data_IF_387301885571
#
_entry.id   IF_387301885571
#
_cell.length_a   1.000
_cell.length_b   1.000
_cell.length_c   1.000
_cell.angle_alpha   90.00
_cell.angle_beta   90.00
_cell.angle_gamma   90.00
#
_symmetry.space_group_name_H-M   'P 1'
#
loop_
_entity.id
_entity.type
_entity.pdbx_description
1 polymer ?
#
# COMPACT_ATOMS: atom_id res chain seq x y z
N UNK A 1 17.21 -17.24 -5.25
CA UNK A 1 17.97 -16.65 -6.37
C UNK A 1 18.03 -15.52 -6.09
N UNK A 2 18.31 -14.11 -6.40
CA UNK A 2 18.13 -12.65 -6.48
C UNK A 2 16.91 -12.71 -7.93
N UNK A 3 16.42 -11.58 -7.39
CA UNK A 3 15.66 -10.98 -8.33
C UNK A 3 16.24 -10.11 -9.26
N UNK A 4 15.78 -9.41 -10.12
CA UNK A 4 16.35 -8.41 -10.87
C UNK A 4 16.44 -6.92 -9.62
N UNK A 5 15.75 -7.00 -8.88
CA UNK A 5 14.94 -5.38 -8.05
C UNK A 5 15.40 -6.10 -7.07
N UNK A 6 15.69 -7.08 -6.23
CA UNK A 6 15.56 -7.50 -4.70
C UNK A 6 16.78 -8.36 -4.76
N UNK A 7 17.80 -8.00 -3.70
CA UNK A 7 18.90 -8.63 -3.74
C UNK A 7 18.88 -10.28 -2.69
N UNK A 8 17.80 -10.12 -1.65
CA UNK A 8 17.76 -11.17 -0.86
C UNK A 8 17.74 -12.68 -1.01
N UNK A 9 18.42 -13.34 -0.32
CA UNK A 9 18.21 -14.56 -0.36
C UNK A 9 16.69 -15.16 -0.51
N UNK A 10 16.63 -16.97 -0.73
CA UNK A 10 15.45 -17.33 -0.61
C UNK A 10 15.14 -17.01 1.10
N UNK A 11 14.17 -17.20 2.21
CA UNK A 11 14.02 -17.05 2.65
C UNK A 11 14.10 -15.64 3.61
N UNK A 12 14.91 -14.64 3.36
CA UNK A 12 15.17 -13.39 3.90
C UNK A 12 13.64 -12.90 4.31
N UNK A 13 13.00 -13.08 3.65
CA UNK A 13 11.89 -11.98 3.79
C UNK A 13 10.71 -13.18 5.24
N UNK A 14 9.92 -12.11 5.64
CA UNK A 14 8.71 -12.73 6.36
C UNK A 14 7.96 -13.49 5.55
N UNK A 15 6.46 -13.56 5.91
CA UNK A 15 5.33 -14.22 5.40
C UNK A 15 4.46 -12.69 5.37
N UNK A 16 4.94 -12.11 6.05
CA UNK A 16 4.19 -10.57 5.91
C UNK A 16 5.11 -9.31 5.91
N UNK A 17 5.20 -8.69 5.02
CA UNK A 17 6.08 -7.41 4.94
C UNK A 17 4.54 -6.63 4.48
N UNK A 18 5.34 -5.30 5.50
CA UNK A 18 4.62 -3.68 5.81
C UNK A 18 5.84 -3.15 4.19
N UNK A 19 4.13 -2.19 4.23
CA UNK A 19 5.77 -1.43 2.37
C UNK A 19 4.59 -0.43 2.75
N UNK A 20 5.61 0.72 3.00
CA UNK A 20 5.92 2.32 2.64
C UNK A 20 6.43 2.57 1.28
N UNK A 21 5.88 3.74 1.11
CA UNK A 21 6.43 4.38 -0.10
C UNK A 21 7.94 4.57 -0.25
N UNK A 22 7.99 5.21 1.27
CA UNK A 22 9.77 5.75 1.27
C UNK A 22 10.43 5.11 1.75
N UNK A 23 11.87 5.02 1.22
CA UNK A 23 12.76 3.78 1.75
C UNK A 23 13.20 4.23 3.09
N UNK A 24 13.39 5.56 3.43
CA UNK A 24 13.91 5.88 4.90
C UNK A 24 12.71 5.39 5.79
N UNK A 25 11.65 5.54 5.86
CA UNK A 25 10.24 5.07 6.14
C UNK A 25 10.84 3.91 6.51
N UNK A 26 10.61 2.89 5.48
CA UNK A 26 10.71 1.68 5.61
C UNK A 26 12.00 1.29 6.93
N UNK A 27 13.04 2.06 6.55
CA UNK A 27 14.47 2.17 7.02
C UNK A 27 13.89 2.27 9.45
N UNK A 28 13.46 2.91 9.22
CA UNK A 28 12.57 4.02 10.05
C UNK A 28 12.05 2.95 10.89
N UNK A 29 10.71 2.21 10.59
CA UNK A 29 10.15 1.41 10.68
C UNK A 29 10.71 0.46 11.39
N UNK A 30 11.71 -0.53 10.55
CA UNK A 30 12.20 -1.79 10.81
C UNK A 30 13.52 -1.48 12.07
N UNK A 31 13.83 -0.21 12.41
CA UNK A 31 14.60 0.14 13.03
C UNK A 31 14.32 0.46 14.57
N UNK A 32 13.12 1.05 14.64
CA UNK A 32 12.32 1.67 15.72
C UNK A 32 11.72 -0.02 15.88
N UNK A 33 10.87 -0.63 15.44
CA UNK A 33 10.14 -1.29 16.04
C UNK A 33 10.14 -2.81 15.82
N UNK A 34 11.38 -2.99 15.81
CA UNK A 34 11.73 -4.47 15.16
C UNK A 34 13.46 -4.75 15.77
N UNK A 35 12.95 -6.09 16.25
CA UNK A 35 14.49 -6.56 16.92
C UNK A 35 15.30 -7.48 16.00
N UNK A 36 16.41 -7.62 16.00
CA UNK A 36 17.59 -7.98 15.42
C UNK A 36 17.45 -8.05 13.56
N UNK A 37 17.37 -6.59 13.53
CA UNK A 37 17.03 -5.82 12.09
C UNK A 37 18.47 -6.57 11.40
N UNK A 38 17.57 -6.95 10.18
CA UNK A 38 18.95 -7.08 8.94
C UNK A 38 18.26 -6.82 7.83
N UNK A 39 18.95 -5.57 6.99
CA UNK A 39 19.28 -5.48 5.62
C UNK A 39 19.03 -6.76 4.62
N UNK A 40 17.86 -6.78 3.88
CA UNK A 40 18.11 -8.02 2.89
C UNK A 40 18.39 -6.99 1.46
N UNK A 41 17.89 -6.06 1.10
CA UNK A 41 17.70 -5.52 -0.15
C UNK A 41 17.91 -4.46 -0.14
N UNK A 42 18.97 -3.42 -0.66
CA UNK A 42 19.13 -2.23 -0.97
C UNK A 42 18.80 -1.91 -2.76
N UNK A 43 19.25 -2.56 -3.24
CA UNK A 43 18.58 -2.10 -5.04
C UNK A 43 18.04 -1.10 -5.61
N UNK A 44 18.51 -0.28 -6.07
CA UNK A 44 17.72 0.86 -6.18
C UNK A 44 17.02 1.56 -5.29
N UNK A 45 18.11 1.65 -4.43
CA UNK A 45 17.89 2.31 -2.75
C UNK A 45 16.09 1.39 -2.25
N UNK A 46 15.89 0.68 -2.93
CA UNK A 46 14.97 0.06 -2.50
C UNK A 46 15.24 -1.05 -1.25
N UNK A 47 15.24 -0.20 -0.22
CA UNK A 47 15.39 -0.75 1.27
C UNK A 47 14.36 -1.75 2.10
N UNK A 48 14.98 -2.80 2.20
CA UNK A 48 14.05 -4.11 2.77
C UNK A 48 15.14 -4.28 4.16
N UNK A 49 14.12 -4.82 4.84
CA UNK A 49 14.61 -5.49 6.27
C UNK A 49 13.53 -6.43 6.83
N UNK A 50 14.71 -7.13 7.27
CA UNK A 50 13.31 -8.42 8.38
C UNK A 50 14.20 -8.61 9.39
N UNK A 51 13.31 -8.83 10.63
CA UNK A 51 13.96 -8.29 12.09
C UNK A 51 12.50 -9.39 12.85
N UNK A 52 12.44 -9.01 13.89
CA UNK A 52 11.78 -10.07 14.76
C UNK A 52 10.44 -8.59 15.69
N UNK A 53 9.02 -8.73 15.35
CA UNK A 53 8.29 -8.08 15.99
C UNK A 53 7.42 -8.67 17.45
N UNK A 54 8.23 -8.47 18.85
CA UNK A 54 7.54 -9.73 19.81
C UNK A 54 7.44 -10.80 19.52
N UNK A 55 8.81 -11.27 18.47
CA UNK A 55 9.11 -12.33 18.70
C UNK A 55 8.82 -13.31 17.11
N UNK A 56 8.02 -12.23 16.39
CA UNK A 56 7.07 -12.75 15.06
C UNK A 56 8.00 -12.30 14.05
N UNK A 57 8.29 -12.86 13.08
CA UNK A 57 9.11 -12.59 12.28
C UNK A 57 8.08 -11.45 11.37
N UNK A 58 8.94 -10.43 10.76
CA UNK A 58 7.86 -9.25 10.27
C UNK A 58 9.62 -8.49 9.01
N UNK A 59 8.96 -8.42 7.81
CA UNK A 59 9.59 -7.69 7.18
C UNK A 59 9.09 -6.37 6.41
N UNK A 60 10.07 -5.39 6.10
CA UNK A 60 9.29 -3.95 5.65
C UNK A 60 10.36 -3.66 4.63
N UNK A 61 9.29 -3.31 3.42
CA UNK A 61 10.19 -3.08 2.20
C UNK A 61 9.48 -1.82 1.99
N UNK A 62 10.24 -0.77 1.27
CA UNK A 62 9.72 0.50 0.36
C UNK A 62 9.07 -0.40 -0.79
N UNK A 63 8.02 -0.01 -1.20
CA UNK A 63 6.89 0.35 -2.74
C UNK A 63 7.51 0.95 -3.48
N UNK A 64 8.56 2.42 -3.05
CA UNK A 64 8.51 3.04 -4.01
C UNK A 64 7.39 3.96 -4.46
N UNK A 65 7.21 4.85 -5.11
CA UNK A 65 5.85 5.63 -6.04
C UNK A 65 5.47 5.01 -7.09
N UNK A 66 3.83 4.92 -7.38
CA UNK A 66 3.14 4.49 -8.47
C UNK A 66 3.03 3.33 -8.36
N UNK A 67 1.69 2.70 -9.30
CA UNK A 67 1.64 1.59 -9.69
C UNK A 67 2.90 0.73 -10.21
N UNK A 68 3.47 1.15 -11.41
CA UNK A 68 4.74 0.27 -11.78
C UNK A 68 5.43 -0.43 -10.49
N UNK A 69 5.62 0.20 -9.64
CA UNK A 69 6.99 0.26 -9.17
C UNK A 69 6.46 -0.48 -7.74
N UNK A 70 5.18 -0.73 -7.13
CA UNK A 70 4.77 -0.95 -6.61
C UNK A 70 4.54 -2.95 -6.66
N UNK A 71 3.82 -2.55 -8.19
CA UNK A 71 3.48 -3.86 -9.21
C UNK A 71 4.76 -4.90 -9.20
N UNK A 72 6.23 -3.69 -9.46
CA UNK A 72 7.68 -4.75 -9.48
C UNK A 72 7.85 -5.73 -7.88
N UNK A 73 7.83 -4.73 -7.26
CA UNK A 73 8.02 -5.61 -5.58
C UNK A 73 7.33 -6.18 -5.07
N UNK A 74 5.90 -5.80 -5.30
CA UNK A 74 4.66 -6.62 -4.78
C UNK A 74 4.91 -8.38 -5.56
N UNK A 75 5.03 -7.89 -6.60
CA UNK A 75 5.42 -9.56 -7.22
C UNK A 75 6.61 -10.68 -7.44
N UNK A 76 7.42 -9.43 -7.23
CA UNK A 76 8.89 -10.64 -6.79
C UNK A 76 8.76 -11.11 -5.33
N UNK A 77 7.92 -10.33 -4.27
CA UNK A 77 8.20 -10.80 -3.35
C UNK A 77 6.98 -11.69 -3.28
N UNK A 78 6.29 -11.63 -3.49
CA UNK A 78 4.92 -13.00 -3.45
C UNK A 78 5.11 -14.17 -4.01
N UNK A 79 5.89 -14.34 -5.95
CA UNK A 79 6.53 -15.02 -6.55
C UNK A 79 7.36 -15.85 -5.69
N UNK A 80 8.87 -15.04 -5.61
CA UNK A 80 10.68 -15.52 -5.55
C UNK A 80 10.52 -16.10 -3.77
N UNK A 81 9.81 -14.89 -3.57
CA UNK A 81 10.09 -14.78 -2.17
C UNK A 81 9.88 -15.69 -0.70
N UNK A 82 8.38 -15.89 -0.96
CA UNK A 82 7.28 -16.70 -0.43
C UNK A 82 6.58 -15.75 0.61
N UNK A 83 6.63 -14.89 0.26
CA UNK A 83 5.60 -13.86 1.18
C UNK A 83 3.89 -13.94 0.50
N UNK A 84 3.09 -14.05 2.03
CA UNK A 84 1.95 -14.73 1.75
C UNK A 84 0.90 -13.14 1.92
N UNK A 85 1.34 -12.24 2.19
CA UNK A 85 0.50 -10.89 3.11
C UNK A 85 1.60 -9.63 2.69
N UNK A 86 0.95 -8.88 2.27
CA UNK A 86 1.57 -7.36 2.17
C UNK A 86 0.29 -6.29 2.56
N UNK A 87 1.19 -5.76 3.53
CA UNK A 87 0.18 -4.35 3.96
C UNK A 87 0.85 -3.24 3.50
N UNK A 88 0.25 -2.64 2.39
CA UNK A 88 0.61 -1.19 2.19
C UNK A 88 0.85 -0.12 3.48
N UNK A 89 1.57 0.82 4.25
CA UNK A 89 1.50 1.54 4.89
C UNK A 89 1.64 2.90 4.31
N UNK A 90 0.53 3.66 3.84
CA UNK A 90 0.93 5.26 3.36
C UNK A 90 0.25 5.98 3.64
N UNK A 91 0.26 7.01 2.49
CA UNK A 91 -0.62 8.50 2.58
C UNK A 91 -1.14 8.81 2.04
N UNK A 92 -2.29 9.62 2.00
CA UNK A 92 -3.70 9.32 1.08
C UNK A 92 -4.02 11.51 1.06
N UNK A 93 -4.28 11.88 -0.03
CA UNK A 93 -4.64 13.00 -0.01
C UNK A 93 -6.78 12.85 0.17
N UNK A 94 -7.60 13.52 1.03
CA UNK A 94 -8.68 13.30 1.39
C UNK A 94 -9.74 13.97 0.49
N UNK A 95 -10.42 13.10 -0.28
CA UNK A 95 -11.67 14.20 -0.84
C UNK A 95 -13.02 14.56 -0.04
N UNK A 96 -12.85 13.72 1.09
CA UNK A 96 -13.86 14.46 2.02
C UNK A 96 -13.78 15.23 3.39
N UNK A 97 -15.19 15.93 3.89
CA UNK A 97 -15.17 16.47 5.01
C UNK A 97 -14.52 16.10 6.18
N UNK A 98 -15.42 14.56 6.31
CA UNK A 98 -15.23 13.85 7.20
C UNK A 98 -13.93 12.75 7.38
N UNK A 99 -13.39 13.12 6.54
CA UNK A 99 -11.61 12.21 6.47
C UNK A 99 -11.00 13.13 6.92
N UNK A 100 -10.51 13.31 8.18
CA UNK A 100 -9.65 14.43 8.54
C UNK A 100 -7.75 13.75 8.23
N UNK A 101 -7.00 15.15 8.07
CA UNK A 101 -5.63 14.91 8.15
C UNK A 101 -5.31 14.47 9.76
N UNK A 102 -4.47 13.31 9.48
CA UNK A 102 -4.54 12.75 10.60
C UNK A 102 -4.93 11.38 10.63
N UNK A 103 -6.20 11.30 10.28
CA UNK A 103 -6.63 10.03 10.11
C UNK A 103 -6.16 8.68 9.46
N UNK A 104 -6.77 7.68 10.48
CA UNK A 104 -6.01 6.73 9.68
C UNK A 104 -7.42 5.62 9.11
N UNK A 105 -6.86 5.74 8.03
CA UNK A 105 -7.86 4.55 6.85
C UNK A 105 -8.09 3.51 6.31
N UNK A 106 -8.72 2.53 6.26
CA UNK A 106 -8.33 1.38 5.40
C UNK A 106 -9.17 0.82 4.65
N UNK A 107 -8.54 0.47 3.17
CA UNK A 107 -9.09 0.70 2.16
C UNK A 107 -10.12 -0.77 2.07
N UNK A 108 -11.62 -0.25 1.87
CA UNK A 108 -12.65 -1.39 1.30
C UNK A 108 -12.52 -1.33 0.20
N UNK A 109 -12.16 -1.24 -0.82
CA UNK A 109 -11.89 -1.25 -2.30
C UNK A 109 -10.56 -0.12 -3.07
N UNK A 110 -9.92 0.01 -4.23
CA UNK A 110 -9.24 -0.02 -4.79
C UNK A 110 -9.99 0.51 -6.07
N UNK A 111 -10.45 1.72 -6.10
CA UNK A 111 -11.07 2.33 -8.16
C UNK A 111 -9.56 2.81 -8.52
N UNK A 112 -9.73 2.60 -9.72
CA UNK A 112 -8.52 3.31 -10.67
C UNK A 112 -9.31 3.05 -12.65
N UNK A 113 -8.33 4.13 -12.90
CA UNK A 113 -8.87 4.34 -14.29
C UNK A 113 -7.73 3.89 -14.95
N UNK A 114 -6.63 3.30 -14.58
CA UNK A 114 -5.52 2.37 -14.79
C UNK A 114 -5.71 1.33 -15.77
N UNK A 115 -4.73 0.99 -16.67
CA UNK A 115 -4.85 -0.35 -17.32
C UNK A 115 -4.38 -1.13 -16.71
N UNK A 116 -3.42 -0.92 -15.18
CA UNK A 116 -2.59 -2.18 -14.60
C UNK A 116 -2.98 -3.69 -14.78
N UNK A 117 -4.37 -3.47 -14.35
CA UNK A 117 -5.08 -4.95 -13.94
C UNK A 117 -5.25 -5.36 -15.26
N UNK A 118 -5.50 -4.73 -15.84
CA UNK A 118 -5.45 -5.04 -17.09
C UNK A 118 -4.66 -6.14 -18.43
N UNK A 119 -3.17 -5.16 -18.08
CA UNK A 119 -2.29 -5.44 -18.82
C UNK A 119 -1.59 -6.72 -18.48
N UNK A 120 -1.65 -6.39 -16.48
CA UNK A 120 -0.97 -7.79 -15.85
C UNK A 120 -1.41 -8.96 -15.76
N UNK A 121 -2.98 -8.79 -15.61
CA UNK A 121 -3.18 -10.08 -14.94
C UNK A 121 -5.11 -10.28 -16.02
N UNK A 122 -5.42 -9.51 -17.36
CA UNK A 122 -6.43 -9.42 -17.78
C UNK A 122 -7.28 -9.10 -17.20
N UNK A 123 -7.42 -8.60 -15.99
CA UNK A 123 -8.79 -8.03 -15.15
C UNK A 123 -9.22 -6.65 -15.88
N UNK A 124 -10.77 -6.61 -16.01
CA UNK A 124 -11.25 -5.76 -16.66
C UNK A 124 -12.05 -4.40 -15.78
N UNK A 125 -11.54 -4.89 -14.53
CA UNK A 125 -12.60 -4.02 -13.70
C UNK A 125 -11.48 -3.22 -13.11
N UNK A 126 -12.17 -1.72 -12.81
CA UNK A 126 -11.50 -0.91 -12.53
C UNK A 126 -11.91 -0.75 -10.61
N UNK A 127 -12.40 -1.08 -9.91
CA UNK A 127 -12.44 -1.80 -8.81
C UNK A 127 -11.99 -3.06 -8.12
N UNK A 128 -11.08 -2.78 -7.50
CA UNK A 128 -10.47 -4.13 -6.94
C UNK A 128 -10.47 -4.52 -5.15
N UNK A 129 -11.16 -5.62 -4.95
CA UNK A 129 -11.10 -5.57 -3.14
C UNK A 129 -9.64 -6.16 -2.62
N UNK A 130 -9.57 -5.46 -1.42
CA UNK A 130 -8.27 -6.24 -0.88
C UNK A 130 -8.87 -7.51 -0.25
N UNK A 131 -7.64 -8.10 0.49
CA UNK A 131 -7.87 -9.17 1.30
C UNK A 131 -8.97 -9.29 2.33
N UNK A 132 -10.41 -9.60 2.46
CA UNK A 132 -11.20 -9.55 3.37
C UNK A 132 -10.48 -9.80 4.95
N UNK A 133 -10.06 -10.92 4.76
CA UNK A 133 -9.44 -12.01 6.10
C UNK A 133 -8.53 -10.79 6.65
N UNK A 134 -7.35 -10.30 5.77
CA UNK A 134 -6.78 -9.51 6.32
C UNK A 134 -7.18 -8.45 6.90
N UNK A 135 -8.25 -7.48 6.33
CA UNK A 135 -8.99 -6.19 6.93
C UNK A 135 -9.36 -6.70 8.11
N UNK A 136 -10.37 -7.40 8.36
CA UNK A 136 -10.80 -7.67 9.70
C UNK A 136 -10.08 -8.58 10.54
N UNK A 137 -9.01 -8.79 10.69
CA UNK A 137 -7.87 -8.61 11.29
C UNK A 137 -7.41 -7.65 11.69
N UNK A 138 -6.90 -6.33 10.93
CA UNK A 138 -6.26 -5.32 11.36
C UNK A 138 -7.75 -4.48 11.81
N UNK A 139 -9.00 -4.58 11.59
CA UNK A 139 -10.31 -3.77 12.39
C UNK A 139 -10.14 -4.45 13.24
N UNK A 140 -9.48 -5.32 13.93
CA UNK A 140 -10.02 -5.91 15.43
C UNK A 140 -8.57 -5.61 15.73
N UNK A 141 -7.91 -5.45 15.55
CA UNK A 141 -6.79 -4.82 16.35
C UNK A 141 -6.61 -3.11 16.49
N UNK A 142 -7.03 -2.88 15.37
CA UNK A 142 -7.09 -1.62 15.59
C UNK A 142 -8.30 -1.24 16.98
N UNK A 143 -9.19 -1.79 16.73
CA UNK A 143 -10.49 -1.95 17.91
C UNK A 143 -9.76 -1.55 19.58
N UNK A 144 -8.86 -3.20 19.30
CA UNK A 144 -7.89 -2.93 20.28
C UNK A 144 -7.53 -2.83 21.08
N UNK A 145 -6.56 -1.66 20.23
CA UNK A 145 -5.75 -0.42 20.70
C UNK A 145 -6.21 0.94 20.70
N UNK A 146 -7.81 0.62 20.24
CA UNK A 146 -8.27 2.60 20.47
C UNK A 146 -8.26 3.35 19.51
N UNK A 147 -7.28 2.46 18.34
CA UNK A 147 -7.66 3.43 17.23
C UNK A 147 -8.64 3.33 16.18
N UNK A 148 -8.98 4.48 15.99
CA UNK A 148 -10.29 4.46 14.99
C UNK A 148 -9.87 4.27 13.61
N UNK A 149 -9.94 3.00 12.69
CA UNK A 149 -9.87 3.01 11.45
C UNK A 149 -10.85 2.69 10.59
N UNK A 150 -11.01 4.16 9.78
CA UNK A 150 -12.11 4.59 9.04
C UNK A 150 -12.33 3.82 7.47
N UNK A 151 -13.32 3.43 6.98
CA UNK A 151 -13.35 2.39 5.84
C UNK A 151 -13.18 3.21 4.92
N UNK A 152 -12.40 3.16 3.88
CA UNK A 152 -12.57 4.09 2.72
C UNK A 152 -12.57 3.12 1.01
N UNK A 153 -12.54 3.87 0.24
CA UNK A 153 -13.04 3.56 -1.40
C UNK A 153 -11.69 4.63 -1.92
N UNK A 154 -10.59 3.74 -1.82
CA UNK A 154 -9.60 4.35 -2.60
C UNK A 154 -9.03 4.45 -3.81
N UNK A 155 -8.92 6.35 -4.32
CA UNK A 155 -8.70 5.85 -5.71
C UNK A 155 -7.31 5.94 -5.98
N UNK A 156 -6.40 5.38 -6.68
CA UNK A 156 -5.59 4.63 -6.87
C UNK A 156 -5.10 5.56 -8.49
N UNK A 157 -4.23 6.42 -8.35
CA UNK A 157 -4.06 7.15 -9.33
C UNK A 157 -2.63 6.82 -10.18
N UNK A 158 -2.54 7.07 -11.69
CA UNK A 158 -1.17 6.81 -12.06
C UNK A 158 -0.64 8.22 -12.23
N UNK A 159 -1.34 9.17 -12.20
CA UNK A 159 -0.91 10.47 -12.06
C UNK A 159 -0.67 11.45 -10.73
N UNK A 160 -0.13 12.19 -10.29
CA UNK A 160 -0.28 13.12 -8.81
C UNK A 160 -1.01 14.45 -9.46
N UNK A 161 -0.24 14.87 -10.32
CA UNK A 161 -0.61 16.39 -11.43
C UNK A 161 -1.38 15.87 -12.49
N UNK A 162 -2.54 16.55 -12.11
CA UNK A 162 -3.63 16.24 -13.74
C UNK A 162 -3.79 17.29 -14.09
N UNK A 163 -3.81 17.17 -15.88
CA UNK A 163 -4.41 18.29 -16.22
C UNK A 163 -5.64 18.62 -15.99
N UNK A 164 -5.99 19.93 -15.83
CA UNK A 164 -7.22 20.63 -15.43
C UNK A 164 -8.04 20.43 -16.79
N UNK A 165 -7.78 20.25 -17.84
CA UNK A 165 -8.85 20.10 -18.97
C UNK A 165 -9.67 18.11 -18.70
N UNK A 166 -8.85 17.70 -17.80
CA UNK A 166 -9.29 16.41 -17.82
C UNK A 166 -9.98 16.45 -16.57
N UNK A 167 -10.67 17.58 -15.89
CA UNK A 167 -11.71 17.39 -14.45
C UNK A 167 -11.16 17.60 -13.61
N UNK A 168 -11.35 17.74 -12.49
CA UNK A 168 -11.62 18.15 -11.35
C UNK A 168 -11.47 16.87 -10.23
N UNK A 169 -11.34 16.63 -8.63
CA UNK A 169 -11.65 15.94 -7.73
C UNK A 169 -12.62 15.85 -7.75
N UNK A 170 -13.80 16.56 -7.64
CA UNK A 170 -15.00 16.63 -7.85
C UNK A 170 -15.65 15.33 -8.54
N UNK A 171 -15.11 15.68 -10.01
CA UNK A 171 -15.75 14.81 -11.38
C UNK A 171 -15.24 13.41 -10.68
N UNK A 172 -13.83 13.08 -10.28
CA UNK A 172 -13.37 11.88 -9.73
C UNK A 172 -14.04 11.61 -8.97
N UNK A 173 -14.86 11.97 -7.75
CA UNK A 173 -15.73 11.18 -6.77
C UNK A 173 -17.14 11.04 -7.91
N UNK A 174 -17.76 11.70 -8.69
CA UNK A 174 -18.85 11.69 -9.19
C UNK A 174 -18.55 10.21 -10.18
N UNK A 175 -17.55 9.77 -10.71
CA UNK A 175 -17.56 8.92 -11.69
C UNK A 175 -17.18 7.50 -10.45
N UNK A 176 -16.76 7.40 -9.73
CA UNK A 176 -15.86 6.00 -8.79
C UNK A 176 -16.43 6.48 -7.23
N UNK A 177 -16.76 7.50 -6.71
CA UNK A 177 -17.15 7.57 -5.22
C UNK A 177 -16.21 7.36 -4.18
N UNK A 178 -15.18 7.82 -4.90
CA UNK A 178 -13.70 7.33 -3.88
C UNK A 178 -13.78 8.81 -2.52
N UNK A 179 -12.90 8.32 -1.66
CA UNK A 179 -13.21 9.31 -0.61
C UNK A 179 -11.34 9.84 -0.64
N UNK A 180 -10.37 9.07 -0.63
CA UNK A 180 -9.21 9.82 -0.71
C UNK A 180 -8.22 9.07 -1.91
N UNK A 181 -7.11 9.58 -2.09
CA UNK A 181 -6.26 9.10 -3.60
C UNK A 181 -4.63 9.06 -2.91
N UNK A 182 -4.63 7.81 -3.40
CA UNK A 182 -2.73 7.24 -3.39
C UNK A 182 -2.54 7.04 -4.53
N UNK A 183 -1.53 5.96 -5.09
CA UNK A 183 -1.13 5.78 -6.18
C UNK A 183 -0.75 4.25 -6.46
N UNK A 184 -1.02 3.41 -5.73
CA UNK A 184 -0.45 1.92 -5.21
C UNK A 184 -1.24 1.10 -4.95
N UNK A 185 -2.35 0.98 -4.57
CA UNK A 185 -3.35 0.14 -3.56
C UNK A 185 -3.96 -0.39 -4.83
N UNK A 186 -4.78 0.11 -5.63
CA UNK A 186 -5.12 -1.14 -7.30
C UNK A 186 -3.98 -2.14 -7.74
N UNK A 187 -3.06 -1.49 -7.87
CA UNK A 187 -1.80 -2.91 -8.30
C UNK A 187 -1.36 -3.36 -7.38
N UNK A 188 -1.45 -3.30 -6.18
CA UNK A 188 -0.99 -4.66 -5.08
C UNK A 188 -2.49 -5.25 -4.93
N UNK A 189 -3.56 -5.03 -4.89
CA UNK A 189 -4.79 -6.03 -4.70
C UNK A 189 -4.42 -6.92 -6.28
N UNK A 190 -4.38 -6.14 -7.50
CA UNK A 190 -4.65 -6.68 -8.51
C UNK A 190 -3.32 -8.00 -8.48
N UNK A 191 -2.08 -7.16 -8.28
CA UNK A 191 -1.18 -8.64 -8.20
C UNK A 191 -1.60 -10.05 -7.03
N UNK A 192 -2.18 -9.17 -6.16
CA UNK A 192 -2.28 -10.46 -5.01
C UNK A 192 -3.30 -11.47 -5.05
N UNK A 193 -4.33 -10.68 -5.80
CA UNK A 193 -5.36 -11.62 -6.75
C UNK A 193 -5.25 -12.37 -7.45
N UNK A 194 -4.29 -11.94 -8.38
CA UNK A 194 -3.51 -12.87 -9.66
C UNK A 194 -2.61 -13.95 -9.21
N UNK A 195 -1.88 -13.97 -8.03
CA UNK A 195 -1.07 -14.84 -7.43
C UNK A 195 -1.78 -15.69 -5.83
N UNK A 196 -3.22 -15.40 -5.82
CA UNK A 196 -3.98 -16.16 -4.72
C UNK A 196 -3.39 -15.67 -3.18
N UNK A 197 -2.63 -13.87 -3.05
CA UNK A 197 -2.25 -13.71 -1.96
C UNK A 197 -2.98 -13.03 -1.18
N UNK A 198 -2.55 -12.24 -0.13
CA UNK A 198 -3.39 -11.52 0.51
C UNK A 198 -2.89 -9.83 0.42
N UNK A 199 -3.85 -9.08 0.31
CA UNK A 199 -3.33 -7.79 0.33
C UNK A 199 -4.22 -6.70 1.28
N UNK A 200 -3.82 -5.75 1.73
CA UNK A 200 -4.13 -4.83 2.64
C UNK A 200 -3.64 -3.28 2.60
N UNK A 201 -4.56 -2.21 2.46
CA UNK A 201 -3.75 -0.51 2.58
C UNK A 201 -4.35 0.03 3.65
N UNK A 202 -3.47 0.57 4.40
CA UNK A 202 -3.61 1.57 5.49
C UNK A 202 -3.19 2.45 5.18
N UNK A 203 -3.71 4.04 5.30
CA UNK A 203 -2.95 4.89 4.75
C UNK A 203 -3.54 6.39 5.94
N UNK A 204 -2.28 7.00 6.27
CA UNK A 204 -3.03 7.81 6.83
C UNK A 204 -3.21 9.34 6.31
N UNK A 205 -4.07 9.97 6.57
CA UNK A 205 -4.52 11.09 5.63
C UNK A 205 -3.33 12.09 5.89
N UNK A 206 -2.86 12.79 5.16
CA UNK A 206 -1.77 13.54 4.57
C UNK A 206 -1.87 14.86 4.45
N UNK A 207 -3.37 15.19 3.76
CA UNK A 207 -3.49 16.55 3.22
C UNK A 207 -5.11 16.16 2.78
N UNK A 208 -5.49 17.43 2.81
CA UNK A 208 -6.94 17.53 1.74
C UNK A 208 -7.97 18.36 1.26
N UNK A 209 -8.32 17.97 -0.11
CA UNK A 209 -8.74 18.76 -1.29
C UNK A 209 -10.00 19.42 -0.87
N UNK A 210 -10.47 19.23 0.88
CA UNK A 210 -11.85 20.02 0.80
C UNK A 210 -11.59 21.36 1.56
N UNK A 211 -10.20 21.37 2.49
CA UNK A 211 -9.51 22.12 3.35
C UNK A 211 -8.35 22.94 3.23
N UNK A 212 -7.28 23.36 3.71
CA UNK A 212 -5.86 24.04 3.69
C UNK A 212 -5.13 23.25 4.28
N UNK A 213 -5.78 22.29 5.21
CA UNK A 213 -4.99 21.55 5.90
C UNK A 213 -4.16 20.53 5.35
N UNK A 214 -2.65 20.42 5.25
CA UNK A 214 -1.44 19.78 5.22
C UNK A 214 -0.70 19.12 6.36
N UNK A 215 -0.27 17.99 6.53
CA UNK A 215 1.22 17.94 7.34
C UNK A 215 2.22 18.57 6.21
N UNK A 216 3.17 18.81 7.39
CA UNK A 216 4.36 19.03 7.04
C UNK A 216 5.89 17.94 8.00
#
# INVERSE_FOLDING_TARGET
MATPHISAAKGDFAKTVLMPGDPLRAKFIAETFLEDVKLVTSVRNALGYTGLYKGVPVSVMTSGMGMPSIGIYSMELYKFYGVENIIRIGSAGSYRDWLKVMDVTLAEVAVSESSYALVQGGCKDNAIKPSQELNDVIKAKAKEIGIECKPSIVHSSDVFYRDASQGTWQDIIKQNGSDCVEMESFALFANAQVLGKNAACLLTISDSFVSPEITT
#
